data_IF_547835278851
#
_entry.id   IF_547835278851
#
_cell.length_a   1.000
_cell.length_b   1.000
_cell.length_c   1.000
_cell.angle_alpha   90.00
_cell.angle_beta   90.00
_cell.angle_gamma   90.00
#
_symmetry.space_group_name_H-M   'P 1'
#
loop_
_entity.id
_entity.type
_entity.pdbx_description
1 polymer ?
#
# COMPACT_ATOMS: atom_id res chain seq x y z
N UNK A 1 0.50 42.49 25.88
CA UNK A 1 0.68 40.53 26.23
C UNK A 1 0.23 40.21 25.36
N UNK A 2 1.37 39.14 24.85
CA UNK A 2 0.83 38.25 23.89
C UNK A 2 0.39 37.20 24.55
N UNK A 3 -0.76 36.85 24.53
CA UNK A 3 -1.18 35.43 24.55
C UNK A 3 -0.61 34.89 23.73
N UNK A 4 0.21 34.20 23.46
CA UNK A 4 0.84 33.20 22.27
C UNK A 4 0.10 32.15 22.95
N UNK A 5 -1.32 31.96 21.88
CA UNK A 5 -1.66 30.55 22.52
C UNK A 5 -0.60 29.58 21.77
N UNK A 6 -0.26 29.17 23.03
CA UNK A 6 0.70 27.88 23.06
C UNK A 6 -0.38 26.77 22.05
N UNK A 7 -0.09 27.21 21.03
CA UNK A 7 -0.52 25.92 19.60
C UNK A 7 -0.56 24.61 20.91
N UNK A 8 -1.96 24.30 21.22
CA UNK A 8 -1.84 22.66 22.20
C UNK A 8 -1.14 22.32 20.83
N UNK A 9 -0.55 21.13 21.41
CA UNK A 9 0.31 20.48 20.47
C UNK A 9 -0.58 19.51 19.80
N UNK A 10 -1.23 19.83 18.72
CA UNK A 10 -1.87 18.62 17.92
C UNK A 10 -1.52 17.39 17.81
N UNK A 11 -1.95 16.46 18.61
CA UNK A 11 -1.63 15.16 18.55
C UNK A 11 -1.25 14.90 17.38
N UNK A 12 0.27 14.93 17.04
CA UNK A 12 0.71 14.40 15.87
C UNK A 12 0.89 12.77 15.81
N UNK A 13 -0.53 11.95 15.43
CA UNK A 13 -0.52 11.16 15.60
C UNK A 13 0.89 10.49 14.96
N UNK A 14 1.73 9.81 15.44
CA UNK A 14 2.44 8.71 14.56
C UNK A 14 2.03 7.77 14.51
N UNK A 15 2.36 6.82 13.02
CA UNK A 15 2.30 5.97 12.66
C UNK A 15 3.61 5.33 11.82
N UNK A 16 3.77 4.02 11.70
CA UNK A 16 4.80 3.78 10.81
C UNK A 16 3.83 2.90 9.36
N UNK A 17 3.99 3.35 8.53
CA UNK A 17 3.62 3.03 7.25
C UNK A 17 4.71 1.74 6.54
N UNK A 18 4.55 0.53 6.29
CA UNK A 18 5.70 -0.31 5.98
C UNK A 18 4.38 -0.45 4.55
N UNK A 19 5.63 0.27 3.56
CA UNK A 19 4.85 -0.25 2.03
C UNK A 19 6.04 -1.52 1.19
N UNK A 20 5.43 -2.90 1.02
CA UNK A 20 6.13 -3.57 0.43
C UNK A 20 5.30 -3.67 -1.02
N UNK A 21 6.75 -3.27 -1.92
CA UNK A 21 6.40 -3.13 -3.17
C UNK A 21 6.67 -4.07 -4.57
N UNK A 22 6.54 -4.01 -5.30
CA UNK A 22 7.42 -4.96 -6.66
C UNK A 22 6.82 -4.10 -7.91
N UNK A 23 8.12 -3.60 -9.00
CA UNK A 23 8.31 -2.71 -9.84
C UNK A 23 9.66 -2.90 -10.56
N UNK A 24 9.02 -3.67 -11.68
CA UNK A 24 9.78 -3.90 -13.14
C UNK A 24 10.14 -2.81 -14.07
N UNK A 25 9.00 -1.96 -14.50
CA UNK A 25 9.19 -0.81 -15.29
C UNK A 25 9.05 0.24 -14.58
N UNK A 26 9.00 0.34 -13.01
CA UNK A 26 8.81 2.06 -12.42
C UNK A 26 7.40 2.50 -12.55
N UNK A 27 6.77 1.48 -12.97
CA UNK A 27 5.08 2.27 -12.79
C UNK A 27 4.41 2.01 -11.05
N UNK A 28 5.06 1.35 -10.65
CA UNK A 28 4.15 0.85 -9.40
C UNK A 28 5.22 1.43 -8.71
N UNK A 29 6.38 1.56 -8.45
CA UNK A 29 7.75 2.54 -7.76
C UNK A 29 6.65 4.38 -7.66
N UNK A 30 6.52 4.64 -9.08
CA UNK A 30 6.09 6.53 -9.05
C UNK A 30 4.99 5.81 -8.53
N UNK A 31 4.20 5.39 -8.25
CA UNK A 31 2.70 5.23 -7.25
C UNK A 31 2.94 5.53 -6.03
N UNK A 32 3.85 4.41 -5.78
CA UNK A 32 4.35 4.58 -4.25
C UNK A 32 5.21 5.68 -3.96
N UNK A 33 5.96 6.37 -4.38
CA UNK A 33 6.57 7.77 -4.19
C UNK A 33 5.84 8.70 -4.66
N UNK A 34 5.12 8.70 -5.27
CA UNK A 34 3.49 9.95 -5.24
C UNK A 34 2.79 9.82 -4.33
N UNK A 35 2.41 8.74 -3.49
CA UNK A 35 2.03 8.28 -1.91
C UNK A 35 2.88 8.71 -1.12
N UNK A 36 4.34 8.00 -0.91
CA UNK A 36 4.82 8.91 -0.20
C UNK A 36 4.89 10.69 0.31
N UNK A 37 4.72 11.03 -0.94
CA UNK A 37 5.08 12.33 -1.55
C UNK A 37 3.96 13.33 -0.51
N UNK A 38 2.61 12.29 -0.90
CA UNK A 38 1.14 13.31 -0.39
C UNK A 38 1.47 13.13 0.95
N UNK A 39 1.45 11.78 1.43
CA UNK A 39 1.80 11.66 2.55
C UNK A 39 2.42 12.64 3.43
N UNK A 40 3.51 12.42 3.38
CA UNK A 40 4.57 13.61 4.08
C UNK A 40 3.55 15.15 4.15
N UNK A 41 3.08 15.58 3.67
CA UNK A 41 1.82 16.42 3.75
C UNK A 41 0.88 16.82 4.26
N UNK A 42 -0.08 15.55 4.02
CA UNK A 42 -1.09 15.00 4.93
C UNK A 42 -1.21 14.70 6.49
N UNK A 43 0.03 13.69 6.57
CA UNK A 43 0.05 13.37 7.82
C UNK A 43 1.88 12.74 7.88
N UNK A 44 2.05 14.41 8.49
CA UNK A 44 3.83 14.53 8.79
C UNK A 44 3.97 13.82 10.18
N UNK A 45 3.47 13.38 10.73
CA UNK A 45 3.73 11.99 11.88
C UNK A 45 4.17 10.69 11.55
N UNK A 46 3.39 10.43 9.51
CA UNK A 46 3.71 9.41 9.40
C UNK A 46 5.15 9.07 8.91
N UNK A 47 5.45 8.26 9.45
CA UNK A 47 6.81 7.60 8.97
C UNK A 47 6.92 6.31 7.97
N UNK A 48 6.76 6.19 7.05
CA UNK A 48 7.23 5.54 5.84
C UNK A 48 8.34 4.82 5.12
N UNK A 49 8.50 3.39 5.56
CA UNK A 49 9.26 2.72 5.42
C UNK A 49 8.79 2.23 3.99
N UNK A 50 9.58 1.74 2.78
CA UNK A 50 8.98 1.40 1.62
C UNK A 50 10.73 -0.04 1.24
N UNK A 51 10.35 -0.95 0.90
CA UNK A 51 10.82 -2.06 1.12
C UNK A 51 10.22 -2.82 -0.31
N UNK A 52 11.69 -3.67 -1.34
CA UNK A 52 10.65 -4.22 -2.36
C UNK A 52 10.90 -5.36 -2.39
N UNK A 53 9.66 -6.18 -2.87
CA UNK A 53 9.09 -7.49 -2.24
C UNK A 53 10.43 -8.30 -2.70
N UNK A 54 11.35 -8.80 -3.59
CA UNK A 54 12.12 -9.09 -3.67
C UNK A 54 13.22 -9.32 -2.52
N UNK A 55 12.99 -8.37 -1.84
CA UNK A 55 14.15 -7.93 -0.52
C UNK A 55 13.76 -8.04 0.68
N UNK A 56 12.11 -8.08 0.40
CA UNK A 56 11.09 -8.54 1.63
C UNK A 56 11.33 -9.38 2.58
N UNK A 57 11.32 -9.22 3.41
CA UNK A 57 11.23 -10.72 4.44
C UNK A 57 10.21 -10.85 5.69
N UNK A 58 9.74 -12.30 6.39
CA UNK A 58 8.07 -12.15 6.69
C UNK A 58 8.27 -10.90 7.40
N UNK A 59 9.22 -10.38 8.21
CA UNK A 59 8.87 -9.25 9.14
C UNK A 59 8.79 -7.78 8.77
N UNK A 60 9.07 -8.08 7.35
CA UNK A 60 8.82 -6.53 6.70
C UNK A 60 7.07 -6.65 6.56
N UNK A 61 6.48 -7.53 6.58
CA UNK A 61 4.79 -7.64 6.68
C UNK A 61 4.57 -6.99 8.12
N UNK A 62 5.43 -7.68 9.32
CA UNK A 62 4.41 -7.87 10.25
C UNK A 62 4.73 -6.46 11.06
N UNK A 63 6.19 -5.37 10.53
CA UNK A 63 6.36 -4.54 11.45
C UNK A 63 5.17 -3.18 10.84
N UNK A 64 5.37 -2.28 11.68
CA UNK A 64 4.50 -0.73 11.59
C UNK A 64 3.25 -0.86 11.94
N UNK A 65 2.28 -0.21 12.20
CA UNK A 65 0.96 0.25 12.04
C UNK A 65 0.06 -0.25 11.12
N UNK A 66 0.74 0.02 9.61
CA UNK A 66 -0.28 -0.36 8.47
C UNK A 66 0.91 -0.88 7.19
N UNK A 67 0.34 -1.95 6.91
CA UNK A 67 0.97 -2.87 6.02
C UNK A 67 0.12 -2.27 4.86
N UNK A 68 0.91 -1.86 3.45
CA UNK A 68 0.54 -1.41 2.32
C UNK A 68 1.36 -2.64 1.12
N UNK A 69 0.93 -2.80 0.37
CA UNK A 69 0.83 -4.16 -0.67
C UNK A 69 0.81 -3.32 -2.48
N UNK A 70 1.53 -3.30 -3.31
CA UNK A 70 1.68 -2.49 -4.17
C UNK A 70 1.70 -3.37 -5.11
N UNK A 71 1.58 -3.64 -6.22
CA UNK A 71 1.89 -4.24 -7.25
C UNK A 71 1.44 -4.65 -8.96
N UNK A 72 1.89 -3.99 -10.23
CA UNK A 72 1.21 -4.13 -10.90
C UNK A 72 0.92 -5.44 -11.70
N UNK A 73 -0.14 -5.72 -12.53
CA UNK A 73 -0.58 -6.99 -13.08
C UNK A 73 0.38 -7.35 -14.21
N UNK A 74 0.78 -8.53 -14.46
CA UNK A 74 1.76 -8.99 -15.10
C UNK A 74 1.01 -10.70 -15.46
N UNK A 75 1.46 -11.00 -16.69
CA UNK A 75 1.58 -12.54 -17.10
C UNK A 75 2.81 -13.03 -16.82
N UNK A 76 3.01 -13.34 -15.25
CA UNK A 76 3.63 -14.46 -14.50
C UNK A 76 3.23 -15.66 -14.63
N UNK A 77 4.28 -16.76 -14.55
CA UNK A 77 4.37 -17.99 -14.92
C UNK A 77 3.38 -18.43 -15.69
N UNK A 78 3.19 -17.47 -17.02
CA UNK A 78 2.13 -17.85 -18.73
C UNK A 78 1.20 -17.65 -17.92
N UNK A 79 0.58 -17.38 -17.13
CA UNK A 79 -0.85 -16.89 -16.28
C UNK A 79 -0.85 -15.39 -16.49
N UNK A 80 -1.84 -14.78 -17.53
CA UNK A 80 -2.38 -13.54 -17.39
C UNK A 80 -3.07 -13.39 -16.15
N UNK A 81 -2.94 -11.90 -16.04
CA UNK A 81 -3.94 -11.32 -14.52
C UNK A 81 -3.04 -11.67 -13.37
N UNK A 82 -1.70 -11.92 -13.39
CA UNK A 82 -1.06 -12.39 -11.91
C UNK A 82 -0.12 -10.83 -11.39
N UNK A 83 0.39 -11.26 -10.08
CA UNK A 83 1.10 -10.19 -9.68
C UNK A 83 2.32 -10.32 -10.19
N UNK A 84 3.15 -9.07 -10.03
CA UNK A 84 4.69 -9.05 -10.74
C UNK A 84 5.66 -10.28 -10.20
N UNK A 85 6.07 -10.62 -10.86
CA UNK A 85 6.93 -11.92 -10.57
C UNK A 85 7.57 -11.83 -9.30
N UNK A 86 7.85 -10.81 -8.31
CA UNK A 86 8.54 -10.48 -7.20
C UNK A 86 7.33 -10.91 -5.77
N UNK A 87 6.74 -10.06 -6.60
CA UNK A 87 5.52 -10.31 -5.43
C UNK A 87 4.62 -11.48 -5.53
N UNK A 88 4.50 -12.01 -6.83
CA UNK A 88 3.85 -13.38 -6.95
C UNK A 88 5.06 -14.66 -5.66
N UNK A 89 6.81 -14.22 -5.78
CA UNK A 89 7.13 -15.44 -5.25
C UNK A 89 7.28 -14.89 -3.70
N UNK A 90 6.94 -13.27 -3.30
CA UNK A 90 7.03 -13.14 -1.97
C UNK A 90 5.99 -14.06 -1.49
N UNK A 91 4.61 -13.73 -1.97
CA UNK A 91 3.32 -13.99 -1.30
C UNK A 91 3.26 -15.55 -1.56
N UNK A 92 3.48 -16.21 -2.62
CA UNK A 92 3.22 -17.71 -2.97
C UNK A 92 4.32 -18.29 -2.21
N UNK A 93 5.73 -17.57 -1.92
CA UNK A 93 6.48 -19.01 -1.28
C UNK A 93 7.24 -18.07 0.28
N UNK A 94 7.61 -16.66 0.14
CA UNK A 94 8.64 -16.58 1.30
C UNK A 94 7.31 -15.92 2.84
N UNK A 95 6.09 -15.97 2.47
CA UNK A 95 4.92 -15.63 3.69
C UNK A 95 4.24 -16.15 3.22
N UNK A 96 3.69 -17.45 2.43
CA UNK A 96 3.27 -18.32 2.11
C UNK A 96 2.16 -18.29 3.22
N UNK A 97 3.02 -18.63 4.80
CA UNK A 97 2.12 -18.96 6.05
C UNK A 97 1.88 -18.08 6.79
N UNK A 98 2.46 -16.86 6.27
CA UNK A 98 2.02 -15.65 7.86
C UNK A 98 1.21 -15.16 8.13
N UNK A 99 0.67 -15.24 9.16
CA UNK A 99 -0.65 -14.56 10.03
C UNK A 99 -0.05 -13.27 10.33
N UNK A 100 -0.84 -12.48 9.63
CA UNK A 100 -1.09 -11.17 9.27
C UNK A 100 -1.59 -10.77 10.85
N UNK A 101 -2.28 -11.80 11.83
CA UNK A 101 -2.96 -11.26 13.04
C UNK A 101 -3.89 -9.99 13.13
N UNK A 102 -5.06 -10.01 12.21
CA UNK A 102 -5.81 -8.46 12.19
C UNK A 102 -4.70 -7.13 11.87
N UNK A 103 -3.84 -7.19 11.66
CA UNK A 103 -3.24 -6.10 10.83
C UNK A 103 -4.20 -4.82 9.99
N UNK A 104 -3.60 -4.08 10.48
CA UNK A 104 -4.38 -2.75 9.09
C UNK A 104 -3.55 -3.20 7.79
N UNK A 105 -4.34 -2.99 6.82
CA UNK A 105 -3.26 -3.65 5.77
C UNK A 105 -4.40 -2.72 4.51
N UNK A 106 -4.14 -2.00 3.42
CA UNK A 106 -3.79 -1.53 1.93
C UNK A 106 -3.68 -2.10 1.03
N UNK A 107 -4.04 -1.81 -0.27
CA UNK A 107 -3.00 -2.55 -1.21
C UNK A 107 -3.63 -1.47 -2.84
N UNK A 108 -2.49 -1.32 -3.15
CA UNK A 108 -2.43 -0.76 -4.65
C UNK A 108 -2.52 -1.71 -5.85
N UNK A 109 -3.37 -1.58 -7.28
CA UNK A 109 -3.05 -2.58 -7.74
C UNK A 109 -2.90 -2.41 -9.36
N UNK A 110 -2.16 -2.14 -9.90
CA UNK A 110 -1.74 -1.08 -11.78
C UNK A 110 -2.63 -2.56 -12.88
N UNK A 111 -2.46 -1.47 -13.53
CA UNK A 111 -3.16 -2.67 -14.94
C UNK A 111 -2.82 -2.10 -16.28
N UNK A 112 -3.35 -2.25 -17.26
CA UNK A 112 -3.04 -2.21 -18.63
C UNK A 112 -5.03 -2.43 -19.21
N UNK A 113 -5.69 -1.07 -19.25
CA UNK A 113 -7.02 -1.63 -19.88
C UNK A 113 -6.74 -2.82 -21.64
N UNK A 114 -5.40 -2.79 -22.13
CA UNK A 114 -5.28 -3.67 -23.31
C UNK A 114 -5.19 -4.96 -23.22
N UNK A 115 -5.07 -5.15 -21.70
CA UNK A 115 -5.21 -6.83 -21.54
C UNK A 115 -6.80 -6.83 -20.81
N UNK A 116 -7.18 -8.25 -20.65
CA UNK A 116 -8.19 -8.83 -20.33
C UNK A 116 -8.82 -8.72 -18.65
N UNK A 117 -7.41 -9.00 -17.85
CA UNK A 117 -7.09 -9.03 -16.56
C UNK A 117 -6.34 -7.59 -16.32
N UNK A 118 -7.19 -6.29 -16.63
CA UNK A 118 -6.91 -5.48 -16.88
C UNK A 118 -6.00 -4.63 -15.08
N UNK A 119 -6.24 -5.10 -14.22
CA UNK A 119 -5.77 -4.87 -12.74
C UNK A 119 -5.82 -5.85 -11.19
N UNK A 120 -5.77 -6.81 -12.13
CA UNK A 120 -6.41 -8.15 -11.37
C UNK A 120 -5.50 -8.34 -10.08
N UNK A 121 -4.01 -7.46 -10.20
CA UNK A 121 -3.32 -8.01 -9.34
C UNK A 121 -4.14 -7.36 -7.80
N UNK A 122 -4.39 -6.19 -8.15
CA UNK A 122 -5.47 -5.48 -6.87
C UNK A 122 -5.96 -6.38 -6.51
N UNK A 123 -7.18 -7.75 -6.74
CA UNK A 123 -7.51 -8.45 -6.21
C UNK A 123 -6.34 -9.69 -5.43
N UNK A 124 -6.13 -10.03 -6.37
CA UNK A 124 -4.86 -10.68 -5.66
C UNK A 124 -4.07 -10.18 -4.48
N UNK A 125 -4.19 -9.28 -4.34
CA UNK A 125 -3.14 -8.18 -3.16
C UNK A 125 -4.22 -8.50 -1.66
N UNK A 126 -5.37 -8.14 -2.28
CA UNK A 126 -6.75 -7.96 -1.05
C UNK A 126 -6.83 -9.03 -1.07
N UNK A 127 -7.08 -10.58 -2.00
CA UNK A 127 -6.90 -11.91 -1.66
C UNK A 127 -6.17 -12.00 -0.40
N UNK A 128 -5.04 -12.27 -0.54
CA UNK A 128 -3.47 -12.63 0.21
C UNK A 128 -3.96 -11.86 1.53
N UNK A 129 -4.33 -10.83 1.67
CA UNK A 129 -4.48 -10.29 3.35
C UNK A 129 -5.55 -10.70 3.68
N UNK A 130 -6.51 -11.02 2.79
CA UNK A 130 -7.77 -11.66 3.94
C UNK A 130 -7.71 -13.05 4.38
N UNK A 131 -7.06 -14.00 3.35
CA UNK A 131 -6.92 -15.26 3.94
C UNK A 131 -5.58 -15.16 4.58
N UNK A 132 -4.84 -14.49 5.01
CA UNK A 132 -3.85 -14.43 5.91
C UNK A 132 -4.20 -13.60 7.15
N UNK A 133 -5.05 -13.18 7.53
CA UNK A 133 -5.99 -12.46 8.42
C UNK A 133 -5.68 -11.24 9.14
N UNK A 134 -5.11 -10.38 7.70
CA UNK A 134 -5.28 -9.19 7.38
C UNK A 134 -6.59 -8.32 7.53
N UNK A 135 -6.73 -6.94 7.66
CA UNK A 135 -7.73 -6.28 7.68
C UNK A 135 -7.83 -5.22 6.94
N UNK A 136 -8.19 -5.07 5.51
CA UNK A 136 -8.24 -4.30 4.96
C UNK A 136 -9.08 -2.61 5.56
N UNK A 137 -7.98 -1.79 5.68
CA UNK A 137 -8.92 -0.43 6.31
C UNK A 137 -9.36 0.60 4.81
N UNK A 138 -9.32 0.33 3.56
CA UNK A 138 -9.64 1.25 2.39
C UNK A 138 -10.05 0.24 1.68
N UNK A 139 -11.07 0.67 0.53
CA UNK A 139 -10.75 0.22 -0.55
C UNK A 139 -9.56 -0.03 -1.19
N UNK A 140 -9.20 -1.43 -2.21
CA UNK A 140 -8.09 -1.12 -2.94
C UNK A 140 -7.63 -0.20 -4.21
N UNK A 141 -6.95 0.88 -4.35
CA UNK A 141 -6.33 1.84 -5.26
C UNK A 141 -5.93 0.81 -6.58
N UNK A 142 -6.78 1.01 -7.94
CA UNK A 142 -6.97 0.56 -8.76
C UNK A 142 -6.20 1.86 -9.95
N UNK A 143 -4.84 1.71 -10.39
CA UNK A 143 -4.38 2.03 -11.03
C UNK A 143 -4.46 1.52 -12.86
N UNK A 144 -4.95 2.20 -13.80
CA UNK A 144 -5.47 1.45 -15.39
C UNK A 144 -4.46 2.35 -15.91
N UNK A 145 -3.50 1.81 -16.81
CA UNK A 145 -3.00 2.63 -17.82
C UNK A 145 -1.82 3.44 -16.79
N UNK A 146 -0.65 4.39 -17.56
CA UNK A 146 0.31 4.82 -17.56
C UNK A 146 -0.13 6.08 -16.03
N UNK A 147 0.62 5.33 -15.01
CA UNK A 147 0.31 6.39 -13.57
C UNK A 147 1.01 8.07 -13.64
N UNK A 148 1.11 8.60 -14.51
CA UNK A 148 1.73 9.92 -15.48
C UNK A 148 0.39 10.51 -15.42
N UNK A 149 0.20 11.61 -14.60
CA UNK A 149 -1.33 12.35 -14.83
C UNK A 149 -2.41 11.90 -13.68
N UNK A 150 -2.14 10.65 -12.74
CA UNK A 150 -3.40 10.27 -12.03
C UNK A 150 -3.01 10.16 -10.26
N UNK A 151 -2.07 11.44 -10.57
CA UNK A 151 -1.47 11.65 -9.20
C UNK A 151 -2.83 12.17 -7.96
N UNK A 152 -3.29 13.03 -8.65
CA UNK A 152 -4.63 13.57 -7.83
C UNK A 152 -5.59 11.96 -7.29
N UNK A 153 -5.89 11.44 -8.05
CA UNK A 153 -6.25 9.83 -7.66
C UNK A 153 -5.62 9.12 -6.38
N UNK A 154 -3.97 9.09 -6.47
CA UNK A 154 -3.18 8.56 -5.60
C UNK A 154 -3.20 9.56 -4.21
N UNK A 155 -3.09 10.89 -4.50
CA UNK A 155 -3.60 11.73 -3.24
C UNK A 155 -4.88 11.41 -2.66
N UNK A 156 -6.49 11.72 -3.26
CA UNK A 156 -7.41 11.30 -2.83
C UNK A 156 -7.66 9.88 -2.08
N UNK A 157 -7.31 8.72 -2.62
CA UNK A 157 -6.45 7.39 -2.06
C UNK A 157 -5.60 8.14 -0.54
N UNK A 158 -4.78 8.42 -0.80
CA UNK A 158 -3.82 8.51 0.44
C UNK A 158 -4.10 9.18 1.42
N UNK A 159 -5.45 9.98 1.14
CA UNK A 159 -6.10 11.06 2.32
C UNK A 159 -7.82 9.63 3.15
N UNK A 160 -7.60 9.11 2.25
CA UNK A 160 -8.86 8.10 2.77
C UNK A 160 -7.96 7.15 3.77
N UNK A 161 -6.76 6.81 3.34
CA UNK A 161 -6.14 6.00 4.23
C UNK A 161 -5.80 6.41 5.52
N UNK A 162 -5.17 7.90 5.54
CA UNK A 162 -5.22 8.76 6.60
C UNK A 162 -6.10 8.39 7.39
N UNK A 163 -7.33 8.86 6.95
CA UNK A 163 -8.50 9.58 7.71
C UNK A 163 -9.35 7.83 7.97
N UNK A 164 -9.03 6.95 7.27
CA UNK A 164 -8.98 5.34 7.80
C UNK A 164 -8.13 4.80 9.06
N UNK A 165 -6.81 5.30 9.11
CA UNK A 165 -6.02 4.97 9.70
C UNK A 165 -6.54 5.45 11.69
N UNK A 166 -7.10 7.05 11.64
CA UNK A 166 -8.02 7.28 12.67
C UNK A 166 -8.69 7.13 12.94
N UNK A 167 -9.72 6.21 12.39
CA UNK A 167 -10.83 5.22 13.09
C UNK A 167 -10.42 4.19 13.92
N UNK A 168 -9.18 3.59 13.34
CA UNK A 168 -8.41 2.60 14.30
C UNK A 168 -8.07 3.02 15.84
N UNK A 169 -8.27 4.25 15.78
CA UNK A 169 -7.57 4.49 17.34
C UNK A 169 -9.22 4.89 18.41
N UNK A 170 -10.54 4.86 17.56
CA UNK A 170 -11.48 5.24 18.37
C UNK A 170 -12.25 3.98 18.71
N UNK A 171 -11.42 2.72 18.90
CA UNK A 171 -11.97 1.71 19.50
C UNK A 171 -11.59 1.12 20.66
#
# INVERSE_FOLDING_TARGET
MSNAAEAIPQFIQRRVLHIVFASTSGHTEYVVDTLTDSLKSMAPGWEIEKTMAEKAQPQDLLSGDVLLLASATWNTGGIEGQLNPHMWVLLHDKVKTLDLADKPCACIGLGDHRYFYTARAADHLQHYVKAHHGRMIVPTLKIIDEPYGQEEAVRVWGKQLVDASKQMDRC
#
